data_IF_616702574754
#
_entry.id   IF_616702574754
#
_cell.length_a   1.000
_cell.length_b   1.000
_cell.length_c   1.000
_cell.angle_alpha   90.00
_cell.angle_beta   90.00
_cell.angle_gamma   90.00
#
_symmetry.space_group_name_H-M   'P 1'
#
loop_
_entity.id
_entity.type
_entity.pdbx_description
1 polymer ?
#
# COMPACT_ATOMS: atom_id res chain seq x y z
N UNK A 1 0.90 15.90 -4.70
CA UNK A 1 1.24 14.83 -3.92
C UNK A 1 0.94 13.44 -4.74
N UNK A 2 1.79 13.44 -6.48
CA UNK A 2 1.32 12.39 -7.41
C UNK A 2 2.43 11.95 -8.10
N UNK A 3 3.15 12.56 -8.00
CA UNK A 3 4.25 11.56 -8.70
C UNK A 3 5.15 10.74 -7.82
N UNK A 4 5.21 11.08 -6.74
CA UNK A 4 6.39 9.65 -5.86
C UNK A 4 6.03 8.42 -5.52
N UNK A 5 4.64 8.23 -5.53
CA UNK A 5 3.78 6.79 -5.06
C UNK A 5 4.24 6.55 -6.51
N UNK A 6 4.03 6.48 -7.45
CA UNK A 6 3.91 6.14 -8.92
C UNK A 6 5.37 5.59 -9.48
N UNK A 7 6.20 6.88 -8.93
CA UNK A 7 7.77 6.12 -9.24
C UNK A 7 8.15 4.87 -8.59
N UNK A 8 7.62 4.54 -7.11
CA UNK A 8 7.29 3.24 -6.26
C UNK A 8 6.82 2.40 -6.92
N UNK A 9 5.78 2.10 -7.40
CA UNK A 9 5.10 1.12 -8.37
C UNK A 9 5.36 1.00 -9.09
N UNK A 10 6.45 1.82 -9.93
CA UNK A 10 6.87 1.17 -11.40
C UNK A 10 8.39 0.30 -10.81
N UNK A 11 8.86 0.96 -9.99
CA UNK A 11 10.14 0.61 -9.55
C UNK A 11 9.93 -0.68 -8.91
N UNK A 12 9.05 -0.80 -8.25
CA UNK A 12 8.33 -2.83 -7.53
C UNK A 12 7.75 -3.36 -8.31
N UNK A 13 7.39 -2.92 -9.85
CA UNK A 13 7.02 -3.87 -10.58
C UNK A 13 7.93 -4.29 -11.71
N UNK A 14 9.21 -3.25 -11.80
CA UNK A 14 10.32 -4.13 -12.42
C UNK A 14 11.38 -4.57 -11.17
N UNK A 15 11.46 -4.54 -9.98
CA UNK A 15 11.92 -5.60 -8.63
C UNK A 15 11.26 -6.91 -8.76
N UNK A 16 10.24 -6.63 -9.04
CA UNK A 16 9.74 -8.11 -9.02
C UNK A 16 9.77 -9.09 -10.66
N UNK A 17 9.87 -8.54 -11.66
CA UNK A 17 10.93 -9.48 -12.99
C UNK A 17 11.82 -9.91 -12.34
N UNK A 18 12.85 -8.81 -11.51
CA UNK A 18 14.36 -9.86 -12.06
C UNK A 18 14.15 -10.96 -10.72
N UNK A 19 14.52 -11.83 -10.69
CA UNK A 19 14.37 -12.89 -9.92
C UNK A 19 15.47 -12.84 -8.29
N UNK A 20 16.83 -12.32 -9.01
CA UNK A 20 17.75 -12.02 -7.95
C UNK A 20 17.29 -11.20 -6.79
N UNK A 21 16.85 -9.95 -7.28
CA UNK A 21 15.86 -9.22 -6.07
C UNK A 21 14.72 -9.29 -5.72
N UNK A 22 13.98 -9.95 -6.45
CA UNK A 22 12.44 -10.38 -6.38
C UNK A 22 12.03 -10.33 -4.85
N UNK A 23 12.48 -11.47 -4.08
CA UNK A 23 12.69 -12.01 -2.75
C UNK A 23 12.78 -10.00 -2.22
N UNK A 24 13.42 -9.39 -2.21
CA UNK A 24 13.64 -8.29 -1.25
C UNK A 24 12.67 -6.99 -1.65
N UNK A 25 12.46 -7.25 -3.02
CA UNK A 25 11.67 -5.98 -3.38
C UNK A 25 10.12 -6.41 -2.70
N UNK A 26 9.92 -7.82 -2.88
CA UNK A 26 9.07 -8.00 -2.24
C UNK A 26 8.97 -7.65 -0.10
N UNK A 27 9.81 -7.85 0.07
CA UNK A 27 10.02 -7.51 1.87
C UNK A 27 9.84 -5.95 1.70
N UNK A 28 10.43 -5.25 0.91
CA UNK A 28 10.31 -4.10 1.26
C UNK A 28 8.82 -3.24 0.39
N UNK A 29 7.91 -3.84 -0.01
CA UNK A 29 6.60 -3.79 -0.74
C UNK A 29 5.67 -4.06 0.39
N UNK A 30 6.10 -5.22 1.21
CA UNK A 30 5.03 -5.59 2.26
C UNK A 30 5.18 -4.45 3.60
N UNK A 31 6.59 -4.09 3.99
CA UNK A 31 6.92 -2.76 4.90
C UNK A 31 6.24 -1.67 4.27
N UNK A 32 6.00 -1.52 2.85
CA UNK A 32 5.48 -0.02 2.15
C UNK A 32 4.01 -0.14 2.69
N UNK A 33 3.76 -1.45 2.36
CA UNK A 33 2.29 -1.29 2.39
C UNK A 33 1.65 -1.43 3.77
N UNK A 34 2.33 -1.53 5.24
CA UNK A 34 2.10 -1.41 6.30
C UNK A 34 2.05 -0.12 6.74
N UNK A 35 3.13 0.22 6.41
CA UNK A 35 3.36 1.91 6.60
C UNK A 35 2.02 2.67 5.71
N UNK A 36 1.85 2.50 4.81
CA UNK A 36 0.74 3.38 4.20
C UNK A 36 -0.76 2.64 4.98
N UNK A 37 -0.62 1.53 5.04
CA UNK A 37 -1.75 1.24 6.49
C UNK A 37 -2.20 2.01 7.17
N UNK A 38 -1.10 2.27 8.30
CA UNK A 38 -0.74 2.62 9.41
C UNK A 38 -1.34 4.72 8.84
N UNK A 39 -1.12 4.85 7.67
CA UNK A 39 -1.50 6.28 7.64
C UNK A 39 -2.44 6.53 7.23
N UNK A 40 -3.42 5.47 6.46
CA UNK A 40 -4.98 5.77 6.12
C UNK A 40 -5.57 5.52 7.75
N UNK A 41 -4.73 4.27 8.44
CA UNK A 41 -6.04 4.45 9.89
C UNK A 41 -6.34 5.19 10.14
N UNK A 42 -4.62 6.13 10.54
CA UNK A 42 -4.94 7.23 11.42
C UNK A 42 -5.69 8.60 10.69
N UNK A 43 -5.35 8.62 9.40
CA UNK A 43 -6.08 9.56 8.63
C UNK A 43 -7.49 9.33 8.86
N UNK A 44 -8.49 8.27 8.94
CA UNK A 44 -9.36 7.92 9.00
C UNK A 44 -9.61 8.22 10.16
N UNK A 45 -9.07 7.54 11.48
CA UNK A 45 -9.74 8.23 12.65
C UNK A 45 -9.77 9.51 12.84
N UNK A 46 -8.72 10.55 12.32
CA UNK A 46 -8.73 12.04 12.76
C UNK A 46 -9.90 12.50 11.22
N UNK A 47 -10.83 11.52 11.03
CA UNK A 47 -11.51 12.16 9.90
C UNK A 47 -10.68 13.28 8.76
N UNK A 48 -9.29 13.20 8.76
CA UNK A 48 -8.31 14.18 7.85
C UNK A 48 -8.97 13.97 6.22
N UNK A 49 -9.60 14.78 6.02
CA UNK A 49 -9.98 14.89 4.61
C UNK A 49 -8.58 15.62 3.50
N UNK A 50 -7.66 14.66 3.24
CA UNK A 50 -6.51 15.08 2.42
C UNK A 50 -6.71 16.14 1.51
N UNK A 51 -7.96 16.00 0.97
CA UNK A 51 -8.35 16.84 -0.65
C UNK A 51 -9.13 18.00 -0.10
N UNK A 52 -9.64 18.09 1.15
CA UNK A 52 -10.32 19.55 1.29
C UNK A 52 -10.01 19.81 2.41
N UNK A 53 -8.31 19.53 2.85
CA UNK A 53 -7.64 20.11 4.08
C UNK A 53 -8.79 19.93 5.47
N UNK A 54 -9.50 19.75 5.58
CA UNK A 54 -10.75 19.74 6.59
C UNK A 54 -11.07 18.40 7.26
N UNK A 55 -11.59 17.96 8.57
CA UNK A 55 -12.33 16.49 9.15
C UNK A 55 -13.79 16.39 8.61
N UNK A 56 -13.66 16.60 7.54
CA UNK A 56 -14.72 15.81 7.20
C UNK A 56 -14.68 14.82 6.41
N UNK A 57 -13.49 14.04 6.00
CA UNK A 57 -12.99 12.80 5.43
C UNK A 57 -14.36 11.66 5.92
N UNK A 58 -13.88 10.65 5.10
CA UNK A 58 -15.10 9.42 5.08
C UNK A 58 -14.93 8.38 6.22
N UNK A 59 -13.96 8.63 7.34
CA UNK A 59 -13.97 8.06 8.60
C UNK A 59 -13.52 6.93 8.39
N UNK A 60 -14.18 5.84 9.81
CA UNK A 60 -13.19 4.99 9.96
C UNK A 60 -14.01 3.81 8.68
N UNK A 61 -15.58 3.77 8.40
CA UNK A 61 -16.14 2.97 7.59
C UNK A 61 -15.41 2.68 6.09
N UNK A 62 -14.99 4.10 5.96
CA UNK A 62 -14.65 3.67 4.48
C UNK A 62 -13.01 3.05 4.62
N UNK A 63 -12.39 2.96 5.27
CA UNK A 63 -10.69 2.34 5.82
C UNK A 63 -11.42 0.87 5.57
N UNK A 64 -11.87 0.50 6.48
CA UNK A 64 -12.60 -0.97 6.68
C UNK A 64 -13.51 -1.69 5.36
N UNK A 65 -13.85 -0.71 4.94
CA UNK A 65 -15.09 -0.91 3.68
C UNK A 65 -14.35 -1.38 2.64
N UNK A 66 -13.30 -0.23 2.61
CA UNK A 66 -12.37 -0.27 0.98
C UNK A 66 -11.14 -1.25 0.76
N UNK A 67 -10.05 -0.20 2.16
CA UNK A 67 -9.18 -0.16 2.05
C UNK A 67 -8.26 -1.51 2.93
N UNK A 68 -9.29 -2.00 3.78
CA UNK A 68 -8.35 -3.31 4.59
C UNK A 68 -8.47 -4.49 2.88
N UNK A 69 -9.81 -4.21 2.66
CA UNK A 69 -9.88 -5.69 1.55
C UNK A 69 -8.36 -5.33 0.12
N UNK A 70 -8.66 -4.40 -0.38
CA UNK A 70 -6.99 -3.99 -1.05
C UNK A 70 -6.01 -4.00 -0.67
N UNK A 71 -5.48 -3.95 0.53
CA UNK A 71 -4.39 -4.10 1.09
C UNK A 71 -3.76 -5.72 1.49
N UNK A 72 -4.68 -6.54 2.12
CA UNK A 72 -5.48 -8.16 2.43
C UNK A 72 -4.68 -8.49 0.90
N UNK A 73 -5.11 -7.95 -0.20
CA UNK A 73 -5.14 -9.09 -1.51
C UNK A 73 -3.51 -7.83 -2.21
N UNK A 74 -3.20 -6.80 -1.67
CA UNK A 74 -1.87 -6.49 -2.01
C UNK A 74 -0.87 -7.28 -1.66
N UNK A 75 -1.05 -7.78 0.15
CA UNK A 75 -0.21 -8.23 1.00
C UNK A 75 0.01 -9.71 0.35
N UNK A 76 -1.33 -10.80 -0.40
CA UNK A 76 -1.20 -11.81 -0.19
C UNK A 76 -0.36 -11.77 -1.95
N UNK A 77 -0.78 -11.07 -2.72
CA UNK A 77 -0.01 -10.60 -4.12
C UNK A 77 1.43 -10.42 -4.32
N UNK A 78 1.63 -9.64 -3.37
CA UNK A 78 3.34 -9.96 -3.40
C UNK A 78 4.11 -11.24 -2.68
N UNK A 79 3.59 -11.34 -1.63
CA UNK A 79 3.65 -12.61 -1.19
C UNK A 79 4.11 -14.04 -2.08
N UNK A 80 2.75 -14.37 -2.58
CA UNK A 80 2.59 -15.15 -3.94
C UNK A 80 3.91 -15.31 -5.00
N UNK A 81 3.47 -14.02 -5.73
CA UNK A 81 4.70 -13.73 -6.52
C UNK A 81 5.67 -13.25 -6.72
N UNK A 82 5.76 -12.65 -4.97
CA UNK A 82 7.42 -12.49 -4.72
C UNK A 82 8.33 -13.65 -3.78
N UNK A 83 7.62 -14.41 -3.12
CA UNK A 83 8.45 -15.50 -2.16
C UNK A 83 7.85 -16.64 -2.50
N UNK A 84 6.75 -17.23 -3.15
CA UNK A 84 6.07 -18.47 -3.00
C UNK A 84 6.65 -18.94 -4.93
N UNK A 85 6.30 -17.85 -5.55
CA UNK A 85 6.64 -18.64 -7.12
C UNK A 85 8.12 -18.05 -7.32
N UNK A 86 9.34 -18.30 -6.33
CA UNK A 86 10.44 -17.76 -6.79
C UNK A 86 11.23 -18.92 -6.75
#
# INVERSE_FOLDING_TARGET
>A
MGYFTGLIEILAAIGLMIPSIRELTSILLMIFLILVFIANVYSSRKKVNLFKADYSGPGMAYLYKERIPMQIILIAWTWYFGIYLN
#
